data_IF_290302839366
#
_entry.id   IF_290302839366
#
_cell.length_a   1.000
_cell.length_b   1.000
_cell.length_c   1.000
_cell.angle_alpha   90.00
_cell.angle_beta   90.00
_cell.angle_gamma   90.00
#
_symmetry.space_group_name_H-M   'P 1'
#
loop_
_entity.id
_entity.type
_entity.pdbx_description
1 polymer ?
#
# COMPACT_ATOMS: atom_id res chain seq x y z
N UNK A 1 -26.92 -8.55 -19.97
CA UNK A 1 -26.55 -8.37 -18.67
C UNK A 1 -24.92 -8.06 -18.63
N UNK A 2 -24.31 -6.72 -18.19
CA UNK A 2 -22.65 -6.60 -18.20
C UNK A 2 -22.29 -7.42 -17.32
N UNK A 3 -21.19 -8.62 -17.48
CA UNK A 3 -20.37 -9.53 -16.29
C UNK A 3 -20.16 -8.65 -15.34
N UNK A 4 -20.16 -9.10 -14.07
CA UNK A 4 -19.80 -7.87 -12.56
C UNK A 4 -18.49 -7.91 -13.12
N UNK A 5 -17.48 -8.33 -13.99
CA UNK A 5 -16.29 -8.08 -13.85
C UNK A 5 -16.18 -6.92 -14.75
N UNK A 6 -17.08 -6.56 -16.12
CA UNK A 6 -17.04 -5.52 -16.82
C UNK A 6 -17.56 -4.21 -15.93
N UNK A 7 -18.61 -4.67 -14.93
CA UNK A 7 -18.76 -3.20 -14.14
C UNK A 7 -17.81 -2.94 -13.25
N UNK A 8 -17.05 -3.61 -12.51
CA UNK A 8 -15.73 -2.93 -12.26
C UNK A 8 -14.74 -2.27 -12.82
N UNK A 9 -14.44 -3.09 -13.91
CA UNK A 9 -13.69 -2.34 -14.88
C UNK A 9 -14.13 -0.89 -15.73
N UNK A 10 -15.84 -0.75 -15.40
CA UNK A 10 -16.54 0.23 -16.19
C UNK A 10 -16.30 1.15 -14.92
N UNK A 11 -16.16 0.96 -13.65
CA UNK A 11 -16.34 1.53 -12.21
C UNK A 11 -14.79 2.19 -12.42
N UNK A 12 -13.51 1.38 -12.90
CA UNK A 12 -12.30 1.83 -13.10
C UNK A 12 -12.05 2.99 -14.24
N UNK A 13 -12.62 2.67 -15.59
CA UNK A 13 -12.34 3.56 -16.51
C UNK A 13 -13.44 4.97 -16.01
N UNK A 14 -14.31 5.30 -15.78
CA UNK A 14 -15.06 6.25 -15.22
C UNK A 14 -13.96 7.32 -13.94
N UNK A 15 -13.45 6.56 -13.01
CA UNK A 15 -12.70 7.20 -12.04
C UNK A 15 -11.27 7.32 -12.94
N UNK A 16 -11.05 7.13 -13.30
CA UNK A 16 -9.47 7.35 -14.43
C UNK A 16 -10.21 8.46 -15.47
N UNK A 17 -10.71 8.38 -15.97
CA UNK A 17 -11.52 9.65 -17.14
C UNK A 17 -11.55 10.93 -15.89
N UNK A 18 -12.49 11.00 -15.18
CA UNK A 18 -12.62 12.20 -13.83
C UNK A 18 -10.81 12.38 -13.92
N UNK A 19 -10.38 11.46 -13.89
CA UNK A 19 -8.11 12.09 -13.12
C UNK A 19 -8.04 12.31 -14.66
N UNK A 20 -7.91 12.50 -15.55
CA UNK A 20 -7.44 12.59 -17.36
C UNK A 20 -8.16 14.15 -17.01
N UNK A 21 -9.66 14.48 -16.68
CA UNK A 21 -10.29 15.68 -17.01
C UNK A 21 -9.48 16.75 -16.28
N UNK A 22 -8.97 15.96 -15.00
CA UNK A 22 -8.65 17.24 -14.27
C UNK A 22 -7.46 17.80 -14.53
N UNK A 23 -6.79 17.43 -15.47
CA UNK A 23 -5.75 17.63 -16.02
C UNK A 23 -5.72 18.55 -17.26
N UNK A 24 -4.85 19.80 -17.54
CA UNK A 24 -4.36 20.76 -18.73
C UNK A 24 -4.83 19.89 -19.76
N UNK A 25 -5.26 20.48 -20.55
CA UNK A 25 -4.68 19.56 -22.40
C UNK A 25 -3.89 19.55 -22.99
N UNK A 26 -3.12 18.93 -23.90
CA UNK A 26 -2.00 18.34 -23.98
C UNK A 26 -1.24 18.55 -23.29
N UNK A 27 -1.59 18.18 -21.91
CA UNK A 27 -0.11 17.86 -21.02
C UNK A 27 0.36 16.64 -21.31
N UNK A 28 1.68 16.63 -21.29
CA UNK A 28 2.73 15.36 -21.03
C UNK A 28 2.39 13.98 -19.94
N UNK A 29 1.56 14.67 -18.47
CA UNK A 29 0.77 13.59 -17.66
C UNK A 29 -0.19 13.33 -18.11
N UNK A 30 -1.20 14.16 -19.09
CA UNK A 30 -2.02 13.53 -19.14
C UNK A 30 -2.18 12.27 -20.18
N UNK A 31 -1.16 12.57 -21.32
CA UNK A 31 -0.87 11.60 -22.51
C UNK A 31 -0.44 10.19 -21.87
N UNK A 32 0.52 10.69 -20.53
CA UNK A 32 1.04 9.54 -19.80
C UNK A 32 0.13 8.39 -19.13
N UNK A 33 -1.19 9.59 -18.44
CA UNK A 33 -2.01 8.67 -17.46
C UNK A 33 -2.73 7.94 -18.45
N UNK A 34 -3.25 8.38 -19.49
CA UNK A 34 -4.38 7.97 -20.99
C UNK A 34 -3.37 6.62 -21.01
N UNK A 35 -2.21 6.33 -21.67
CA UNK A 35 -1.38 4.95 -22.10
C UNK A 35 -1.33 4.43 -20.47
N UNK A 36 -0.96 4.81 -19.15
CA UNK A 36 -1.41 3.92 -18.29
C UNK A 36 -2.57 2.96 -17.88
N UNK A 37 -3.76 3.77 -18.14
CA UNK A 37 -5.09 3.18 -18.18
C UNK A 37 -5.17 2.45 -19.00
N UNK A 38 -4.60 2.42 -20.34
CA UNK A 38 -5.10 1.68 -21.32
C UNK A 38 -4.31 0.34 -21.08
N UNK A 39 -3.05 0.34 -20.62
CA UNK A 39 -2.19 -0.48 -20.23
C UNK A 39 -2.88 -1.20 -18.97
N UNK A 40 -2.97 -0.69 -18.29
CA UNK A 40 -4.33 -1.24 -17.31
C UNK A 40 -4.86 -1.86 -17.29
N UNK A 41 -6.11 -1.28 -18.03
CA UNK A 41 -7.25 -2.07 -18.76
C UNK A 41 -6.80 -3.01 -19.50
N UNK A 42 -6.02 -3.20 -20.30
CA UNK A 42 -5.59 -4.60 -20.98
C UNK A 42 -5.14 -5.77 -20.44
N UNK A 43 -4.47 -5.25 -19.03
CA UNK A 43 -3.46 -6.36 -18.57
C UNK A 43 -5.00 -7.03 -17.67
N UNK A 44 -6.09 -6.45 -17.07
CA UNK A 44 -7.15 -6.77 -16.16
C UNK A 44 -8.61 -7.49 -17.53
N UNK A 45 -8.48 -7.37 -18.58
CA UNK A 45 -9.13 -8.09 -19.76
C UNK A 45 -9.01 -9.06 -20.26
N UNK A 46 -7.44 -9.91 -19.43
CA UNK A 46 -7.06 -10.95 -19.78
C UNK A 46 -7.57 -12.18 -19.35
N UNK A 47 -7.65 -13.93 -19.86
CA UNK A 47 -8.03 -14.30 -19.54
C UNK A 47 -8.07 -14.95 -17.91
N UNK A 48 -6.50 -14.24 -17.75
CA UNK A 48 -6.13 -14.51 -16.14
C UNK A 48 -5.27 -12.82 -15.90
N UNK A 49 -6.21 -11.94 -15.08
CA UNK A 49 -5.84 -10.88 -14.88
C UNK A 49 -4.47 -10.27 -14.25
N UNK A 50 -3.93 -9.61 -14.39
CA UNK A 50 -2.50 -9.59 -14.18
C UNK A 50 -2.58 -8.48 -13.52
N UNK A 51 -1.89 -8.18 -12.23
CA UNK A 51 -2.15 -6.66 -11.30
C UNK A 51 -1.27 -5.83 -11.99
N UNK A 52 -1.95 -4.69 -11.78
CA UNK A 52 -0.70 -3.39 -12.81
C UNK A 52 -0.09 -3.22 -11.34
N UNK A 53 1.52 -3.77 -11.78
CA UNK A 53 2.51 -2.87 -10.84
C UNK A 53 3.04 -1.97 -11.77
N UNK A 54 4.15 -1.23 -11.02
CA UNK A 54 4.47 0.10 -12.28
C UNK A 54 5.37 -0.80 -13.14
N UNK A 55 6.23 -1.83 -12.62
CA UNK A 55 6.97 -2.44 -13.16
C UNK A 55 6.62 -3.12 -14.62
N UNK A 56 5.33 -3.81 -14.40
CA UNK A 56 4.60 -4.79 -15.29
C UNK A 56 3.85 -3.94 -16.68
N UNK A 57 3.45 -2.22 -15.90
CA UNK A 57 2.89 -1.38 -16.96
C UNK A 57 4.15 -0.87 -17.66
N UNK A 58 5.36 -0.43 -16.67
CA UNK A 58 6.16 -0.13 -17.37
C UNK A 58 6.90 -0.85 -18.77
N UNK A 59 6.93 -2.24 -18.67
CA UNK A 59 7.52 -3.12 -19.45
C UNK A 59 6.57 -3.06 -20.68
N UNK A 60 5.11 -3.32 -20.51
CA UNK A 60 4.34 -3.46 -21.35
C UNK A 60 4.28 -1.90 -22.03
N UNK A 61 3.75 -0.98 -21.55
CA UNK A 61 3.30 0.01 -22.29
C UNK A 61 5.00 0.58 -22.78
N UNK A 62 6.41 0.34 -22.74
CA UNK A 62 7.49 0.48 -23.71
C UNK A 62 7.71 -0.60 -24.81
N UNK A 63 7.05 -1.82 -24.43
CA UNK A 63 6.97 -2.42 -25.72
C UNK A 63 5.96 -1.65 -27.29
N UNK A 64 4.86 -0.61 -26.77
CA UNK A 64 4.25 0.18 -27.74
C UNK A 64 5.02 1.25 -27.79
N UNK A 65 5.43 1.92 -27.01
CA UNK A 65 6.15 3.41 -27.02
C UNK A 65 7.55 3.24 -26.26
N UNK A 66 8.37 3.70 -27.14
CA UNK A 66 9.55 3.86 -26.66
C UNK A 66 9.82 4.84 -25.23
N UNK A 67 9.02 6.00 -25.52
CA UNK A 67 9.72 7.11 -24.69
C UNK A 67 8.52 7.04 -23.60
N UNK A 68 7.39 5.33 -23.00
CA UNK A 68 6.56 5.11 -22.38
C UNK A 68 7.42 5.75 -20.68
N UNK A 69 6.62 5.76 -19.73
CA UNK A 69 7.24 6.43 -18.38
C UNK A 69 8.11 4.98 -17.79
N UNK A 70 9.31 5.63 -17.23
CA UNK A 70 9.95 4.44 -16.70
C UNK A 70 9.17 3.74 -14.99
N UNK A 71 9.66 2.78 -15.25
CA UNK A 71 8.90 2.35 -14.05
C UNK A 71 9.06 3.17 -12.52
N UNK A 72 10.32 3.89 -12.23
CA UNK A 72 10.58 4.76 -10.87
C UNK A 72 9.70 6.06 -11.32
N UNK A 73 9.51 6.53 -12.56
CA UNK A 73 8.58 7.44 -13.18
C UNK A 73 6.96 7.07 -12.72
N UNK A 74 6.72 6.23 -12.89
CA UNK A 74 5.06 5.66 -12.75
C UNK A 74 5.18 5.72 -10.86
N UNK A 75 6.06 4.83 -10.66
CA UNK A 75 5.86 4.64 -9.14
C UNK A 75 5.98 5.75 -8.40
N UNK A 76 6.74 7.06 -9.06
CA UNK A 76 6.95 8.38 -8.07
C UNK A 76 5.44 9.14 -8.27
N UNK A 77 5.56 9.38 -9.79
CA UNK A 77 4.64 10.06 -10.41
C UNK A 77 3.44 9.88 -10.60
N UNK A 78 2.90 8.59 -10.76
CA UNK A 78 1.49 7.99 -11.34
C UNK A 78 0.98 7.47 -10.54
N UNK A 79 0.92 7.45 -9.36
CA UNK A 79 0.50 6.33 -8.40
C UNK A 79 -0.67 6.18 -8.47
N UNK A 80 -1.75 7.65 -8.44
CA UNK A 80 -2.79 7.92 -8.53
C UNK A 80 -3.67 6.63 -9.19
N UNK A 81 -3.33 6.54 -10.86
CA UNK A 81 -4.08 6.37 -12.14
C UNK A 81 -3.64 3.92 -11.41
N UNK A 82 -2.90 3.99 -10.82
CA UNK A 82 -2.10 2.77 -10.33
C UNK A 82 -2.74 1.97 -9.36
N UNK A 83 -2.93 3.12 -8.42
CA UNK A 83 -4.05 2.98 -7.10
C UNK A 83 -5.86 2.92 -7.93
N UNK A 84 -6.25 2.75 -8.81
CA UNK A 84 -7.86 2.81 -9.60
C UNK A 84 -7.53 1.63 -10.09
N UNK A 85 -6.27 1.42 -10.70
CA UNK A 85 -6.78 0.30 -11.30
C UNK A 85 -6.24 -1.36 -10.83
N UNK A 86 -5.18 -1.29 -9.70
CA UNK A 86 -4.66 -2.04 -8.76
C UNK A 86 -6.51 -2.45 -7.91
N UNK A 87 -7.08 -1.78 -7.36
CA UNK A 87 -8.31 -1.70 -6.77
C UNK A 87 -9.06 -2.43 -7.34
N UNK A 88 -9.48 -2.37 -9.11
CA UNK A 88 -10.28 -2.71 -9.77
C UNK A 88 -9.74 -4.55 -10.22
N UNK A 89 -8.18 -4.81 -10.08
CA UNK A 89 -8.03 -5.85 -9.94
C UNK A 89 -7.82 -6.64 -8.54
N UNK A 90 -8.07 -6.49 -8.06
CA UNK A 90 -8.40 -7.17 -6.50
C UNK A 90 -10.08 -7.44 -6.48
N UNK A 91 -10.74 -6.41 -7.04
CA UNK A 91 -12.19 -6.28 -6.83
C UNK A 91 -12.48 -7.52 -7.85
N UNK A 92 -12.02 -7.74 -9.48
CA UNK A 92 -11.91 -8.65 -10.29
C UNK A 92 -11.43 -10.08 -9.20
N UNK A 93 -10.32 -10.24 -8.80
CA UNK A 93 -9.96 -11.38 -8.47
C UNK A 93 -10.88 -11.99 -6.86
N UNK A 94 -11.92 -10.70 -6.13
CA UNK A 94 -12.48 -11.26 -5.27
C UNK A 94 -14.22 -11.20 -6.04
N UNK A 95 -14.36 -11.31 -6.86
CA UNK A 95 -15.36 -11.33 -7.57
C UNK A 95 -17.05 -12.14 -6.81
N UNK A 96 -16.01 -13.72 -6.55
CA UNK A 96 -16.62 -14.61 -5.86
C UNK A 96 -16.99 -14.35 -4.65
N UNK A 97 -15.78 -13.65 -3.87
CA UNK A 97 -16.03 -12.99 -2.46
C UNK A 97 -17.08 -12.32 -1.64
N UNK A 98 -18.05 -12.29 -1.16
CA UNK A 98 -18.98 -11.58 -0.76
C UNK A 98 -18.52 -10.37 -0.11
N UNK A 99 -18.86 -8.97 -1.15
CA UNK A 99 -18.55 -8.02 -0.12
C UNK A 99 -18.79 -7.54 1.00
N UNK A 100 -17.25 -7.42 1.44
CA UNK A 100 -17.43 -6.99 3.39
C UNK A 100 -18.19 -6.06 3.33
N UNK A 101 -18.82 -6.26 4.31
CA UNK A 101 -20.12 -5.55 5.17
C UNK A 101 -19.11 -4.20 5.21
N UNK A 102 -19.88 -2.94 4.82
CA UNK A 102 -19.02 -1.78 5.89
C UNK A 102 -19.82 -1.55 7.09
N UNK A 103 -18.84 -1.07 8.19
CA UNK A 103 -18.89 -0.79 9.28
C UNK A 103 -20.44 -0.51 9.56
N UNK A 104 -21.42 0.53 8.61
CA UNK A 104 -22.49 1.51 8.42
C UNK A 104 -23.20 0.23 8.20
N UNK A 105 -23.18 -0.90 7.13
CA UNK A 105 -23.99 -1.75 6.73
C UNK A 105 -24.07 -2.81 8.32
N UNK A 106 -23.47 -3.20 8.87
CA UNK A 106 -23.01 -4.07 9.84
C UNK A 106 -24.19 -3.32 11.07
N UNK A 107 -24.41 -1.64 10.91
CA UNK A 107 -24.83 -1.25 12.15
C UNK A 107 -26.68 -1.74 11.95
N UNK A 108 -26.66 -1.57 10.79
CA UNK A 108 -27.88 -1.19 9.90
C UNK A 108 -28.94 -2.76 9.80
N UNK A 109 -27.94 -3.82 10.40
CA UNK A 109 -28.99 -5.49 10.69
C UNK A 109 -29.59 -5.59 11.55
N UNK A 110 -31.06 -5.45 11.17
CA UNK A 110 -32.28 -5.89 11.88
C UNK A 110 -32.09 -6.77 12.80
N UNK A 111 -32.15 -6.93 13.46
CA UNK A 111 -31.88 -7.97 15.14
C UNK A 111 -33.45 -8.58 15.64
N UNK A 112 -34.09 -7.47 15.27
CA UNK A 112 -36.20 -7.35 15.57
C UNK A 112 -36.37 -8.80 14.57
N UNK A 113 -35.81 -8.72 14.05
CA UNK A 113 -36.66 -10.35 13.16
C UNK A 113 -35.67 -11.76 13.27
N UNK A 114 -34.78 -11.51 14.39
CA UNK A 114 -33.85 -12.89 14.54
C UNK A 114 -34.67 -13.11 15.95
N UNK A 115 -34.10 -14.89 15.59
CA UNK A 115 -34.41 -15.46 17.11
C UNK A 115 -33.19 -14.87 18.11
N UNK A 116 -34.57 -14.94 19.39
CA UNK A 116 -33.60 -14.16 20.61
C UNK A 116 -32.46 -14.55 21.10
N UNK A 117 -31.76 -15.75 21.06
CA UNK A 117 -30.56 -16.38 20.58
C UNK A 117 -29.46 -15.35 19.75
N UNK A 118 -30.01 -15.46 18.89
CA UNK A 118 -29.03 -15.01 17.40
C UNK A 118 -29.06 -13.72 17.76
N UNK A 119 -29.80 -12.83 17.86
CA UNK A 119 -30.07 -11.59 17.64
C UNK A 119 -29.52 -11.32 18.97
N UNK A 120 -29.37 -11.29 20.10
CA UNK A 120 -28.55 -10.87 20.93
C UNK A 120 -26.98 -11.19 20.61
N UNK A 121 -26.58 -12.50 19.98
CA UNK A 121 -25.51 -12.53 19.69
C UNK A 121 -24.76 -11.74 18.54
N UNK A 122 -25.59 -10.94 17.75
CA UNK A 122 -25.29 -10.01 16.13
C UNK A 122 -25.40 -8.51 17.31
N UNK A 123 -25.97 -8.80 17.90
CA UNK A 123 -25.78 -7.20 18.78
C UNK A 123 -24.63 -7.38 19.29
N UNK A 124 -24.06 -8.19 20.48
CA UNK A 124 -22.68 -7.94 20.45
C UNK A 124 -21.63 -7.99 19.46
N UNK A 125 -21.83 -8.77 18.65
CA UNK A 125 -20.90 -8.51 17.54
C UNK A 125 -21.02 -7.41 17.14
N UNK A 126 -21.96 -6.18 17.22
CA UNK A 126 -21.84 -5.00 16.15
C UNK A 126 -21.27 -3.85 18.17
N UNK A 127 -21.14 -4.63 18.73
CA UNK A 127 -20.57 -3.86 19.65
C UNK A 127 -18.54 -3.61 19.83
N UNK A 128 -18.76 -5.21 19.30
CA UNK A 128 -17.51 -5.72 19.17
C UNK A 128 -16.68 -4.74 18.47
N UNK A 129 -17.10 -4.61 17.05
CA UNK A 129 -16.69 -4.30 15.57
C UNK A 129 -16.88 -3.01 15.86
N UNK A 130 -17.62 -1.91 16.56
CA UNK A 130 -17.94 -0.33 17.02
C UNK A 130 -16.47 0.08 18.00
N UNK A 131 -16.41 -1.33 18.98
CA UNK A 131 -15.37 -1.14 19.66
C UNK A 131 -13.69 -1.20 19.23
N UNK A 132 -13.84 -2.05 18.51
CA UNK A 132 -12.47 -1.91 17.69
C UNK A 132 -11.54 -1.24 17.02
N UNK A 133 -13.00 -0.15 15.97
CA UNK A 133 -13.34 0.41 15.08
C UNK A 133 -12.53 1.77 15.98
N UNK A 134 -13.28 2.13 17.39
CA UNK A 134 -12.94 3.13 18.12
C UNK A 134 -11.34 3.28 18.29
N UNK A 135 -10.70 1.74 18.59
CA UNK A 135 -9.28 1.86 19.28
C UNK A 135 -8.40 2.16 18.50
N UNK A 136 -8.64 1.36 17.05
CA UNK A 136 -7.63 1.65 15.64
C UNK A 136 -7.89 3.00 15.49
N UNK A 137 -8.87 3.29 15.75
CA UNK A 137 -9.02 5.35 15.22
C UNK A 137 -7.99 5.64 16.60
N UNK A 138 -8.57 5.62 17.85
CA UNK A 138 -7.21 6.11 18.69
C UNK A 138 -5.92 5.91 18.43
N UNK A 139 -5.49 4.28 18.37
CA UNK A 139 -4.26 4.17 18.14
C UNK A 139 -3.76 4.92 16.97
N UNK A 140 -4.41 5.13 15.86
CA UNK A 140 -4.21 6.10 15.04
C UNK A 140 -3.70 7.37 15.16
N UNK A 141 -4.39 7.74 15.88
CA UNK A 141 -4.44 9.33 16.66
C UNK A 141 -3.27 9.10 17.62
N UNK A 142 -3.24 8.21 18.31
CA UNK A 142 -1.95 8.54 19.11
C UNK A 142 -0.22 8.01 18.24
N UNK A 143 -0.94 7.59 17.32
CA UNK A 143 0.75 7.22 16.32
C UNK A 143 0.72 8.55 15.79
N UNK A 144 0.07 9.38 15.51
CA UNK A 144 -0.18 10.80 15.08
C UNK A 144 0.20 11.97 15.81
N UNK A 145 -0.53 11.58 17.13
CA UNK A 145 0.50 12.31 17.66
C UNK A 145 1.66 11.98 18.87
N UNK A 146 2.02 10.92 18.95
CA UNK A 146 2.99 10.30 18.99
C UNK A 146 3.94 9.87 18.51
N UNK A 147 4.04 9.90 17.25
CA UNK A 147 5.18 9.86 16.89
C UNK A 147 5.62 11.94 16.28
N UNK A 148 6.50 12.50 16.79
CA UNK A 148 6.55 13.75 16.77
C UNK A 148 7.56 13.45 15.33
N UNK A 149 6.64 13.75 14.09
CA UNK A 149 7.40 14.29 12.79
C UNK A 149 7.58 15.61 13.21
N UNK A 150 8.80 15.93 13.42
CA UNK A 150 9.16 17.45 13.34
C UNK A 150 9.61 17.85 11.92
N UNK A 151 8.39 18.51 11.61
CA UNK A 151 7.88 19.05 10.16
C UNK A 151 8.59 20.33 10.18
N UNK A 152 8.83 20.75 11.38
CA UNK A 152 9.12 22.30 11.30
C UNK A 152 10.03 22.48 11.77
N UNK A 153 11.72 22.09 11.55
CA UNK A 153 12.37 23.27 12.27
C UNK A 153 13.68 22.99 11.26
N UNK A 154 14.71 24.27 10.74
CA UNK A 154 15.69 23.90 9.63
C UNK A 154 16.42 23.28 10.00
N UNK A 155 17.55 22.88 9.50
CA UNK A 155 18.97 21.51 9.73
C UNK A 155 19.52 21.50 10.79
N UNK A 156 19.11 21.32 11.57
CA UNK A 156 19.86 20.56 13.02
C UNK A 156 20.45 18.99 11.91
N UNK A 157 22.05 19.58 12.51
CA UNK A 157 22.71 18.40 12.03
C UNK A 157 22.33 16.94 13.03
N UNK A 158 21.45 16.56 12.97
CA UNK A 158 21.48 15.10 13.40
C UNK A 158 22.78 14.26 12.97
N UNK A 159 23.45 14.13 13.47
CA UNK A 159 24.35 13.11 13.35
C UNK A 159 24.27 12.38 12.66
N UNK A 160 24.67 12.41 11.22
CA UNK A 160 24.15 11.32 10.31
C UNK A 160 24.62 10.01 10.99
N UNK A 161 26.13 9.52 11.15
CA UNK A 161 26.53 8.49 11.86
C UNK A 161 25.40 8.37 13.41
N UNK A 162 24.54 9.11 14.00
CA UNK A 162 24.34 8.63 15.18
C UNK A 162 22.49 7.54 14.54
N UNK A 163 21.77 8.94 13.51
CA UNK A 163 21.09 8.31 13.15
C UNK A 163 21.24 6.42 12.11
N UNK A 164 22.09 6.81 10.96
CA UNK A 164 22.48 5.63 10.69
C UNK A 164 22.13 4.26 11.39
N UNK A 165 23.15 4.19 12.34
CA UNK A 165 23.72 3.34 13.49
C UNK A 165 21.98 3.31 14.34
N UNK A 166 20.96 3.97 14.64
CA UNK A 166 20.20 3.89 15.01
C UNK A 166 18.99 2.90 13.84
N UNK A 167 19.16 3.24 13.11
CA UNK A 167 18.33 2.62 11.77
C UNK A 167 19.13 1.32 11.72
N UNK A 168 20.33 0.64 12.03
CA UNK A 168 20.50 -0.28 11.77
C UNK A 168 20.79 -1.51 13.05
N UNK A 169 20.58 -0.81 14.28
CA UNK A 169 19.99 -1.45 15.23
C UNK A 169 18.66 -2.02 15.13
N UNK A 170 17.60 -0.93 14.83
CA UNK A 170 16.26 -1.06 14.87
C UNK A 170 16.12 -2.36 13.31
N UNK A 171 16.63 -2.30 12.55
CA UNK A 171 16.49 -3.23 11.15
C UNK A 171 17.15 -4.81 12.21
N UNK A 172 18.10 -4.86 13.19
CA UNK A 172 18.34 -6.06 13.57
C UNK A 172 17.86 -6.67 14.43
N UNK A 173 16.88 -5.60 15.69
CA UNK A 173 16.37 -6.19 16.24
C UNK A 173 14.75 -6.15 15.67
N UNK A 174 14.54 -5.49 14.56
CA UNK A 174 13.04 -5.84 14.01
C UNK A 174 13.12 -7.45 13.46
N UNK A 175 14.22 -8.23 12.88
CA UNK A 175 14.20 -9.45 12.41
C UNK A 175 13.86 -10.33 13.48
N UNK A 176 14.60 -10.19 14.47
CA UNK A 176 14.46 -10.99 15.96
C UNK A 176 13.38 -10.92 17.17
N UNK A 177 12.73 -10.13 16.94
CA UNK A 177 11.22 -9.64 17.69
C UNK A 177 9.85 -10.04 16.87
N UNK A 178 8.89 -9.07 16.81
CA UNK A 178 7.68 -8.93 16.80
C UNK A 178 7.12 -9.28 15.29
N UNK A 179 8.13 -8.77 14.32
CA UNK A 179 8.00 -9.21 12.79
C UNK A 179 8.54 -10.65 12.19
N UNK A 180 7.93 -10.94 11.21
CA UNK A 180 8.44 -12.08 10.26
C UNK A 180 9.11 -11.25 9.18
N UNK A 181 10.00 -11.51 8.58
CA UNK A 181 10.80 -11.12 7.39
C UNK A 181 10.21 -12.20 6.35
N UNK A 182 9.50 -12.00 5.36
CA UNK A 182 9.34 -13.28 4.00
C UNK A 182 9.60 -12.81 3.07
N UNK A 183 9.76 -13.29 2.05
CA UNK A 183 10.48 -12.93 0.76
C UNK A 183 9.43 -11.34 0.02
N UNK A 184 8.32 -11.52 0.48
CA UNK A 184 7.84 -10.52 0.26
C UNK A 184 8.08 -9.16 0.79
N UNK A 185 8.16 -9.06 2.28
CA UNK A 185 9.04 -8.15 3.36
C UNK A 185 8.60 -8.20 4.60
N UNK A 186 8.74 -7.41 5.48
CA UNK A 186 8.57 -7.59 6.60
C UNK A 186 7.57 -7.03 6.87
N UNK A 187 6.94 -7.81 7.91
CA UNK A 187 5.44 -7.82 8.30
C UNK A 187 5.01 -8.48 9.68
N UNK A 188 4.32 -7.80 10.26
CA UNK A 188 3.80 -7.94 12.01
C UNK A 188 3.31 -9.12 12.15
N UNK A 189 3.57 -9.98 13.09
CA UNK A 189 3.15 -11.52 13.40
C UNK A 189 2.08 -11.11 13.61
N UNK A 190 1.11 -12.82 13.73
CA UNK A 190 -0.18 -13.30 13.55
C UNK A 190 -1.42 -12.27 14.66
N UNK A 191 -1.57 -11.12 14.57
CA UNK A 191 -2.51 -10.39 15.11
C UNK A 191 -3.05 -9.00 14.24
N UNK A 192 -2.20 -9.09 13.03
CA UNK A 192 -2.48 -7.85 12.04
C UNK A 192 -3.09 -8.80 10.93
N UNK A 193 -3.84 -8.26 10.37
CA UNK A 193 -4.31 -8.55 8.67
C UNK A 193 -3.27 -9.23 7.77
N UNK A 194 -3.79 -9.98 6.78
CA UNK A 194 -3.14 -10.94 5.85
C UNK A 194 -2.84 -9.40 5.37
N UNK A 195 -1.44 -9.20 4.13
CA UNK A 195 -1.29 -8.14 3.25
C UNK A 195 -0.66 -6.63 4.02
N UNK A 196 -0.87 -6.79 5.61
CA UNK A 196 -0.18 -5.49 6.74
C UNK A 196 0.96 -5.72 6.26
N UNK A 197 1.84 -4.76 5.44
CA UNK A 197 3.23 -4.86 4.67
C UNK A 197 4.02 -3.74 5.62
N UNK A 198 5.22 -4.15 6.44
CA UNK A 198 5.42 -2.74 7.22
C UNK A 198 6.84 -2.07 6.04
N UNK A 199 7.20 -2.91 5.32
CA UNK A 199 7.89 -2.48 4.15
C UNK A 199 8.63 -3.73 3.10
N UNK A 200 8.93 -3.49 2.06
CA UNK A 200 9.48 -4.65 1.01
C UNK A 200 10.69 -5.75 1.63
N UNK A 201 11.09 -6.76 1.29
CA UNK A 201 11.95 -7.45 1.25
C UNK A 201 13.10 -6.59 1.09
N UNK A 202 13.22 -5.96 -0.50
CA UNK A 202 14.14 -5.57 -1.38
C UNK A 202 14.45 -4.55 -0.51
N UNK A 203 13.57 -3.31 0.40
CA UNK A 203 14.04 -2.20 0.94
C UNK A 203 14.47 -2.27 2.22
N UNK A 204 14.13 -3.64 2.76
CA UNK A 204 14.45 -4.29 4.02
C UNK A 204 15.94 -4.23 3.82
N UNK A 205 16.41 -5.38 2.71
CA UNK A 205 17.63 -5.94 2.80
C UNK A 205 18.70 -4.49 1.80
N UNK A 206 18.17 -3.78 1.55
CA UNK A 206 18.82 -2.81 0.93
C UNK A 206 19.40 -1.35 2.10
N UNK A 207 18.23 -1.23 2.93
CA UNK A 207 18.46 -0.11 4.17
C UNK A 207 19.36 -1.37 5.06
N UNK A 208 19.66 -2.53 5.23
CA UNK A 208 20.66 -3.20 5.96
C UNK A 208 21.64 -3.12 5.51
N UNK A 209 21.73 -3.47 4.01
CA UNK A 209 23.30 -3.38 3.65
C UNK A 209 23.78 -2.47 4.10
N UNK A 210 23.26 -1.05 3.35
CA UNK A 210 23.56 0.05 3.64
C UNK A 210 23.91 0.65 5.38
N UNK A 211 23.58 0.10 6.15
CA UNK A 211 23.67 0.17 7.73
C UNK A 211 25.34 -0.61 8.10
N UNK A 212 25.17 -1.69 7.48
CA UNK A 212 26.16 -2.64 7.89
C UNK A 212 27.59 -2.55 7.05
N UNK A 213 27.18 -2.23 5.86
CA UNK A 213 28.29 -1.18 4.72
C UNK A 213 29.28 -0.03 5.41
N UNK A 214 28.03 0.84 6.22
CA UNK A 214 28.52 2.29 6.56
C UNK A 214 28.93 1.93 7.93
N UNK A 215 28.48 0.87 9.30
CA UNK A 215 29.31 0.33 10.24
C UNK A 215 30.64 -0.05 9.96
N UNK A 216 30.94 -0.96 8.73
CA UNK A 216 32.42 -1.34 8.84
C UNK A 216 32.98 -0.42 8.12
N UNK A 217 32.79 0.72 7.30
CA UNK A 217 33.68 1.71 6.97
C UNK A 217 33.70 2.74 8.09
N UNK A 218 33.30 2.90 9.15
CA UNK A 218 33.25 3.32 10.14
C UNK A 218 34.55 2.70 11.45
N UNK A 219 34.34 1.60 11.40
CA UNK A 219 35.47 0.65 12.38
C UNK A 219 36.52 0.62 11.70
N UNK A 220 36.84 0.65 10.48
CA UNK A 220 38.13 0.94 9.25
C UNK A 220 38.40 2.17 9.08
N UNK A 221 37.78 3.30 9.94
CA UNK A 221 38.27 4.59 9.77
C UNK A 221 39.04 5.08 11.36
N UNK A 222 38.12 4.29 12.20
CA UNK A 222 38.59 4.59 13.40
C UNK A 222 39.94 3.25 13.93
N UNK A 223 40.31 2.38 13.31
CA UNK A 223 41.19 1.74 13.00
C UNK A 223 42.64 1.90 11.99
N UNK A 224 42.42 3.22 11.30
CA UNK A 224 43.68 3.77 10.67
C UNK A 224 44.16 5.08 11.74
N UNK A 225 43.15 5.55 12.09
CA UNK A 225 43.29 6.84 13.21
C UNK A 225 43.81 6.52 14.61
N UNK A 226 44.05 4.92 15.18
CA UNK A 226 44.55 5.16 16.16
C UNK A 226 46.21 4.07 15.39
#
# INVERSE_FOLDING_TARGET
MASRIGAIIAIADRKSENLVESLPDESRARSNIEGINGICRSLLQRRTPILPTAKVVSEEGRKHNPHFPLERTIYNSYQQPLRIWRKAYHDVMNIDADPAMSADEVTKIDTSLMAPSIGNLVDRLKEIVAEVTQRNNVLKKIIDEGVPVQADHGPQPLDSDEVINALGIWLREAVDGPFKLDETGLRVTGKTPPGTRVMSATLFGALKKFTDDYELIQKTRKARER
#
